data_IF_834681844683
#
_entry.id   IF_834681844683
#
_cell.length_a   1.000
_cell.length_b   1.000
_cell.length_c   1.000
_cell.angle_alpha   90.00
_cell.angle_beta   90.00
_cell.angle_gamma   90.00
#
_symmetry.space_group_name_H-M   'P 1'
#
loop_
_entity.id
_entity.type
_entity.pdbx_description
1 polymer ?
#
# COMPACT_ATOMS: atom_id res chain seq x y z
N UNK A 1 -16.42 -9.66 -19.79
CA UNK A 1 -16.22 -10.07 -18.67
C UNK A 1 -17.62 -10.36 -18.64
N UNK A 2 -18.21 -11.65 -18.27
CA UNK A 2 -19.62 -11.86 -17.93
C UNK A 2 -19.81 -12.21 -16.27
N UNK A 3 -18.87 -12.46 -15.45
CA UNK A 3 -19.13 -12.27 -14.05
C UNK A 3 -17.56 -12.81 -13.45
N UNK A 4 -17.46 -13.20 -11.95
CA UNK A 4 -16.46 -13.60 -11.61
C UNK A 4 -16.69 -14.65 -10.79
N UNK A 5 -16.04 -15.99 -10.47
CA UNK A 5 -16.62 -17.00 -10.18
C UNK A 5 -15.73 -17.13 -8.69
N UNK A 6 -16.90 -17.18 -7.57
CA UNK A 6 -16.28 -16.94 -5.85
C UNK A 6 -16.49 -18.17 -5.55
N UNK A 7 -15.50 -18.19 -4.64
CA UNK A 7 -15.92 -19.70 -3.29
C UNK A 7 -15.92 -19.11 -2.28
N UNK A 8 -16.89 -19.57 -1.44
CA UNK A 8 -17.03 -19.35 -0.20
C UNK A 8 -16.27 -20.59 0.65
N UNK A 9 -15.05 -19.64 1.49
CA UNK A 9 -14.22 -19.81 2.52
C UNK A 9 -14.48 -20.91 3.51
N UNK A 10 -15.96 -20.73 3.76
CA UNK A 10 -16.00 -21.78 4.88
C UNK A 10 -17.06 -22.59 4.88
N UNK A 11 -17.46 -23.02 3.14
CA UNK A 11 -18.37 -24.13 3.20
C UNK A 11 -17.73 -24.76 1.47
N UNK A 12 -16.86 -24.27 1.26
CA UNK A 12 -16.22 -24.62 -0.28
C UNK A 12 -17.07 -24.05 -1.54
N UNK A 13 -18.74 -23.68 -1.17
CA UNK A 13 -19.15 -23.50 -2.03
C UNK A 13 -19.00 -22.78 -3.75
N UNK A 14 -19.04 -22.94 -4.67
CA UNK A 14 -18.37 -22.10 -5.65
C UNK A 14 -19.77 -21.37 -6.42
N UNK A 15 -20.24 -20.03 -6.75
CA UNK A 15 -20.74 -19.43 -7.50
C UNK A 15 -20.35 -18.32 -8.30
N UNK A 16 -21.36 -18.00 -9.66
CA UNK A 16 -20.99 -17.17 -10.62
C UNK A 16 -21.54 -15.79 -9.84
N UNK A 17 -20.83 -14.54 -9.81
CA UNK A 17 -21.02 -13.27 -9.35
C UNK A 17 -21.41 -12.61 -10.56
N UNK A 18 -22.22 -11.98 -11.32
CA UNK A 18 -22.53 -11.17 -12.41
C UNK A 18 -22.39 -10.27 -12.04
N UNK A 19 -21.29 -9.42 -12.94
CA UNK A 19 -20.57 -7.73 -12.72
C UNK A 19 -20.26 -7.34 -13.96
N UNK A 20 -20.23 -6.32 -14.31
CA UNK A 20 -20.04 -5.52 -15.02
C UNK A 20 -18.61 -4.65 -15.47
N UNK A 21 -18.31 -4.69 -13.67
CA UNK A 21 -16.61 -4.29 -13.50
C UNK A 21 -16.16 -5.28 -12.22
N UNK A 22 -15.31 -5.27 -11.94
CA UNK A 22 -13.84 -5.61 -10.96
C UNK A 22 -12.75 -4.77 -10.63
N UNK A 23 -12.40 -4.33 -8.93
CA UNK A 23 -11.67 -3.27 -8.78
C UNK A 23 -10.81 -4.07 -7.63
N UNK A 24 -9.67 -4.03 -8.03
CA UNK A 24 -8.66 -4.65 -6.65
C UNK A 24 -8.37 -3.61 -5.89
N UNK A 25 -8.47 -3.82 -4.65
CA UNK A 25 -7.85 -2.72 -3.67
C UNK A 25 -7.59 -3.19 -2.63
N UNK A 26 -6.74 -4.01 -2.65
CA UNK A 26 -5.91 -5.12 -1.77
C UNK A 26 -4.96 -3.96 -0.92
N UNK A 27 -4.35 -3.13 -1.47
CA UNK A 27 -3.26 -2.63 -1.09
C UNK A 27 -1.99 -2.14 -2.47
N UNK A 28 -1.11 -1.42 -1.77
CA UNK A 28 0.24 -1.85 -3.14
C UNK A 28 1.37 -2.12 -2.21
N UNK A 29 2.23 -2.94 -2.55
CA UNK A 29 3.65 -3.11 -2.39
C UNK A 29 4.51 -2.38 -2.54
N UNK A 30 4.90 -1.13 -2.20
CA UNK A 30 5.87 -0.70 -2.82
C UNK A 30 7.76 -1.05 -3.24
N UNK A 31 8.04 -0.47 -4.46
CA UNK A 31 9.49 -1.01 -4.71
C UNK A 31 10.53 -0.77 -3.94
N UNK A 32 10.18 -0.74 -2.77
CA UNK A 32 11.40 -0.41 -1.95
C UNK A 32 11.80 -1.63 -0.68
N UNK A 33 12.14 -3.03 -1.41
CA UNK A 33 12.89 -4.00 -0.89
C UNK A 33 14.17 -3.68 -1.45
N UNK A 34 14.65 -3.80 -1.71
CA UNK A 34 16.60 -3.36 -2.60
C UNK A 34 16.79 -2.19 -0.99
N UNK A 35 16.18 -1.64 -0.11
CA UNK A 35 16.57 -0.40 0.37
C UNK A 35 16.55 -0.54 1.82
N UNK A 36 15.93 -1.86 1.89
CA UNK A 36 15.60 -2.65 3.24
C UNK A 36 16.90 -2.41 3.95
N UNK A 37 16.84 -2.30 5.51
CA UNK A 37 18.44 -1.87 6.43
C UNK A 37 19.31 -0.89 6.07
N UNK A 38 19.28 -0.57 4.91
CA UNK A 38 19.64 0.88 4.34
C UNK A 38 19.01 2.66 4.42
N UNK A 39 17.67 2.25 4.26
CA UNK A 39 16.62 3.85 4.62
C UNK A 39 15.55 3.20 5.47
N UNK A 40 15.21 4.23 6.28
CA UNK A 40 14.49 4.07 7.34
C UNK A 40 12.92 3.30 6.29
N UNK A 41 12.52 2.21 6.59
CA UNK A 41 10.94 1.85 5.84
C UNK A 41 9.97 1.97 6.94
N UNK A 42 8.49 2.30 6.69
CA UNK A 42 7.57 2.03 7.41
C UNK A 42 7.13 0.30 7.33
N UNK A 43 6.24 -0.13 8.46
CA UNK A 43 5.73 -1.18 8.48
C UNK A 43 5.16 -2.05 6.97
N UNK A 44 4.78 -1.00 6.50
CA UNK A 44 4.33 -1.63 5.14
C UNK A 44 5.12 -1.57 3.73
N UNK A 45 6.57 -1.26 4.20
CA UNK A 45 7.74 -1.15 3.34
C UNK A 45 7.50 0.49 2.20
N UNK A 46 7.02 1.06 3.01
CA UNK A 46 7.10 2.90 2.10
C UNK A 46 8.17 3.61 2.78
N UNK A 47 9.17 4.18 1.97
CA UNK A 47 10.16 5.25 2.46
C UNK A 47 9.42 6.16 3.21
N UNK A 48 9.98 6.57 4.57
CA UNK A 48 9.65 7.76 5.76
C UNK A 48 10.51 8.38 4.85
N UNK A 49 9.85 9.39 5.06
CA UNK A 49 10.43 11.03 4.21
C UNK A 49 9.95 12.10 5.39
N UNK A 50 10.79 13.11 5.73
CA UNK A 50 10.40 13.95 6.34
C UNK A 50 9.17 15.04 5.57
N UNK A 51 8.33 15.57 6.91
CA UNK A 51 6.95 16.12 5.90
C UNK A 51 7.56 17.48 5.74
N UNK A 52 6.60 17.91 4.31
CA UNK A 52 6.95 19.20 3.27
C UNK A 52 8.17 18.79 2.42
N UNK A 53 9.28 17.78 2.76
CA UNK A 53 9.74 17.24 1.89
C UNK A 53 10.34 15.73 1.30
N UNK A 54 11.34 16.12 0.47
CA UNK A 54 11.72 14.53 0.11
C UNK A 54 12.91 13.90 0.22
N UNK A 55 13.45 14.14 1.74
CA UNK A 55 14.38 13.67 2.32
C UNK A 55 14.06 12.15 2.98
N UNK A 56 14.86 11.87 3.50
CA UNK A 56 14.45 10.32 3.75
C UNK A 56 15.61 10.89 5.19
N UNK A 57 15.72 8.76 5.65
CA UNK A 57 16.65 9.28 6.69
C UNK A 57 18.51 9.01 6.64
N UNK A 58 18.42 8.63 5.22
CA UNK A 58 20.05 9.18 4.53
C UNK A 58 20.32 10.24 4.11
N UNK A 59 21.48 10.97 3.88
CA UNK A 59 21.65 12.35 3.71
C UNK A 59 22.08 12.20 2.37
N UNK A 60 21.43 13.12 1.64
CA UNK A 60 21.60 12.86 0.13
C UNK A 60 21.14 11.84 -0.44
N UNK A 61 20.12 11.36 0.15
CA UNK A 61 19.16 10.39 -0.49
C UNK A 61 17.62 10.90 -0.40
N UNK A 62 16.81 10.99 -1.51
CA UNK A 62 15.78 11.77 -1.82
C UNK A 62 14.83 10.46 -2.37
N UNK A 63 12.92 10.49 -2.01
CA UNK A 63 12.04 10.00 -2.24
C UNK A 63 10.84 10.71 -2.85
N UNK A 64 10.59 10.40 -3.65
CA UNK A 64 9.76 10.80 -4.31
C UNK A 64 8.23 10.02 -4.81
N UNK A 65 7.09 10.45 -5.15
CA UNK A 65 6.23 9.84 -6.08
C UNK A 65 5.24 8.65 -4.91
N UNK A 66 4.83 7.32 -5.25
CA UNK A 66 4.01 6.44 -4.15
C UNK A 66 5.10 5.41 -3.92
N UNK A 67 6.30 5.57 -3.54
CA UNK A 67 7.23 4.91 -2.59
C UNK A 67 7.73 5.36 -1.44
N UNK A 68 6.83 6.45 -1.34
CA UNK A 68 7.19 7.00 -0.09
C UNK A 68 6.11 7.65 1.11
N UNK A 69 6.07 7.60 1.79
CA UNK A 69 4.71 8.16 2.88
C UNK A 69 5.62 9.35 3.75
N UNK A 70 4.38 10.33 4.41
CA UNK A 70 5.06 11.22 5.13
C UNK A 70 4.60 10.47 6.32
N UNK A 71 5.48 10.86 7.30
CA UNK A 71 5.38 10.38 8.68
C UNK A 71 4.10 12.13 9.19
N UNK A 72 3.20 11.69 9.24
CA UNK A 72 2.36 12.62 9.93
C UNK A 72 1.18 11.14 10.52
N UNK A 73 0.96 11.16 12.27
CA UNK A 73 -0.13 10.29 12.69
C UNK A 73 -1.20 10.51 11.31
N UNK A 74 -1.82 9.26 11.10
CA UNK A 74 -2.92 9.27 10.95
C UNK A 74 -4.35 10.28 11.66
N UNK A 75 -4.43 11.13 10.53
CA UNK A 75 -5.69 11.76 10.81
C UNK A 75 -6.50 11.25 11.89
N UNK A 76 -6.06 11.26 13.72
CA UNK A 76 -7.45 11.19 14.60
C UNK A 76 -8.12 11.94 14.41
N UNK A 77 -9.49 11.64 13.63
CA UNK A 77 -10.73 12.90 13.94
C UNK A 77 -11.30 12.03 14.88
N UNK A 78 -11.12 12.81 16.09
CA UNK A 78 -11.76 12.60 17.17
C UNK A 78 -13.00 12.88 16.98
N UNK A 79 -13.86 12.33 16.67
CA UNK A 79 -15.55 13.14 17.18
C UNK A 79 -15.88 14.08 17.73
#
# INVERSE_FOLDING_TARGET
MSGVLVKRVDTGEESVLELKGLFYGIGHTPNSHLLEGQIELDSSGYIIVKEGTAKTSVEGVFAAGDVQVILQTCCIIHN
#
